data_IF_738370980598
#
_entry.id   IF_738370980598
#
_cell.length_a   1.000
_cell.length_b   1.000
_cell.length_c   1.000
_cell.angle_alpha   90.00
_cell.angle_beta   90.00
_cell.angle_gamma   90.00
#
_symmetry.space_group_name_H-M   'P 1'
#
loop_
_entity.id
_entity.type
_entity.pdbx_description
1 polymer ?
#
# COMPACT_ATOMS: atom_id res chain seq x y z
N UNK A 1 -9.84 36.64 122.33
CA UNK A 1 -10.88 36.58 121.61
C UNK A 1 -10.55 36.89 120.39
N UNK A 2 -9.22 36.45 119.73
CA UNK A 2 -8.57 37.50 118.19
C UNK A 2 -7.90 36.55 117.68
N UNK A 3 -7.71 35.03 117.84
CA UNK A 3 -7.36 34.43 116.83
C UNK A 3 -8.29 33.72 115.96
N UNK A 4 -9.55 33.55 116.36
CA UNK A 4 -10.20 32.68 116.06
C UNK A 4 -11.12 33.91 114.38
N UNK A 5 -11.15 35.17 114.66
CA UNK A 5 -11.74 35.97 113.91
C UNK A 5 -10.09 36.10 112.46
N UNK A 6 -9.24 36.09 112.74
CA UNK A 6 -7.99 36.30 111.69
C UNK A 6 -8.45 34.72 110.90
N UNK A 7 -8.39 33.78 111.43
CA UNK A 7 -8.46 32.75 110.43
C UNK A 7 -9.44 32.68 109.85
N UNK A 8 -10.54 33.57 110.29
CA UNK A 8 -12.29 33.46 109.36
C UNK A 8 -11.78 34.29 108.06
N UNK A 9 -11.27 35.60 108.29
CA UNK A 9 -10.64 36.77 107.51
C UNK A 9 -9.91 36.07 106.06
N UNK A 10 -8.67 34.91 106.59
CA UNK A 10 -7.65 34.36 105.60
C UNK A 10 -8.43 33.55 104.82
N UNK A 11 -9.81 32.69 105.41
CA UNK A 11 -10.56 31.92 104.74
C UNK A 11 -11.18 32.46 103.62
N UNK A 12 -12.04 33.47 104.08
CA UNK A 12 -12.69 34.26 102.64
C UNK A 12 -11.91 34.41 101.95
N UNK A 13 -10.74 35.05 102.35
CA UNK A 13 -9.75 35.73 101.20
C UNK A 13 -9.29 35.00 100.66
N UNK A 14 -9.33 33.38 100.73
CA UNK A 14 -8.78 32.33 99.58
C UNK A 14 -9.75 31.88 98.92
N UNK A 15 -11.24 31.93 99.66
CA UNK A 15 -12.36 31.98 98.74
C UNK A 15 -12.40 32.80 97.51
N UNK A 16 -12.55 33.74 98.09
CA UNK A 16 -12.37 35.04 96.88
C UNK A 16 -11.67 35.01 96.10
N UNK A 17 -9.96 34.21 95.79
CA UNK A 17 -8.87 34.63 95.33
C UNK A 17 -9.22 33.13 94.24
N UNK A 18 -9.96 32.19 94.76
CA UNK A 18 -10.15 30.80 94.30
C UNK A 18 -11.57 31.26 93.01
N UNK A 19 -12.78 31.78 93.47
CA UNK A 19 -13.62 32.59 92.59
C UNK A 19 -13.11 33.56 91.46
N UNK A 20 -11.90 34.23 92.04
CA UNK A 20 -11.36 35.02 90.72
C UNK A 20 -10.55 34.32 89.63
N UNK A 21 -9.68 33.19 90.37
CA UNK A 21 -9.27 32.14 89.25
C UNK A 21 -10.35 31.36 88.50
N UNK A 22 -11.37 31.42 89.21
CA UNK A 22 -12.03 30.75 88.20
C UNK A 22 -12.75 31.58 87.06
N UNK A 23 -12.96 32.25 87.48
CA UNK A 23 -13.80 33.21 86.51
C UNK A 23 -12.56 33.96 85.39
N UNK A 24 -11.19 34.40 85.75
CA UNK A 24 -10.16 34.67 84.84
C UNK A 24 -10.06 33.39 83.88
N UNK A 25 -10.20 32.13 84.52
CA UNK A 25 -10.01 30.85 83.63
C UNK A 25 -11.04 30.52 82.51
N UNK A 26 -12.44 31.29 83.09
CA UNK A 26 -13.46 30.60 81.81
C UNK A 26 -13.63 31.93 80.71
N UNK A 27 -12.87 33.23 81.20
CA UNK A 27 -12.77 34.12 80.23
C UNK A 27 -11.80 33.64 79.42
N UNK A 28 -10.67 33.39 80.15
CA UNK A 28 -9.34 32.85 78.93
C UNK A 28 -9.67 31.76 77.77
N UNK A 29 -10.79 30.90 78.14
CA UNK A 29 -11.14 29.96 77.76
C UNK A 29 -11.92 30.27 76.06
N UNK A 30 -12.83 31.52 76.99
CA UNK A 30 -14.09 31.67 76.01
C UNK A 30 -13.63 33.10 75.12
N UNK A 31 -12.10 33.50 75.21
CA UNK A 31 -11.95 34.48 74.54
C UNK A 31 -10.95 33.88 73.46
N UNK A 32 -10.14 32.84 73.69
CA UNK A 32 -9.72 31.80 72.56
C UNK A 32 -10.23 31.95 71.49
N UNK A 33 -10.25 32.54 70.74
CA UNK A 33 -10.70 32.50 69.10
C UNK A 33 -10.57 30.71 68.35
N UNK A 34 -11.30 30.25 68.45
CA UNK A 34 -11.20 28.78 68.06
C UNK A 34 -10.59 28.53 66.46
N UNK A 35 -9.48 27.71 66.34
CA UNK A 35 -8.86 27.74 65.18
C UNK A 35 -8.55 27.88 63.99
N UNK A 36 -8.28 28.92 63.57
CA UNK A 36 -8.44 29.06 62.18
C UNK A 36 -8.36 28.00 61.25
N UNK A 37 -9.53 27.36 60.28
CA UNK A 37 -9.33 26.18 59.79
C UNK A 37 -9.03 26.46 58.13
N UNK A 38 -7.57 26.45 58.15
CA UNK A 38 -7.12 26.73 56.77
C UNK A 38 -7.80 26.29 55.52
N UNK A 39 -8.12 26.83 54.26
CA UNK A 39 -8.68 26.18 53.32
C UNK A 39 -7.76 25.24 52.57
N UNK A 40 -7.63 24.14 52.34
CA UNK A 40 -7.16 23.22 51.62
C UNK A 40 -7.47 23.74 49.70
N UNK A 41 -6.57 24.23 49.31
CA UNK A 41 -6.22 24.42 48.11
C UNK A 41 -6.08 23.51 47.44
N UNK A 42 -7.89 22.89 46.43
CA UNK A 42 -7.10 21.29 45.29
C UNK A 42 -7.70 22.17 44.72
N UNK A 43 -6.47 21.41 43.37
CA UNK A 43 -6.76 22.00 41.45
C UNK A 43 -7.66 20.60 41.55
N UNK A 44 -8.84 20.91 40.88
CA UNK A 44 -9.78 20.22 40.32
C UNK A 44 -10.14 20.57 38.79
N UNK A 45 -10.43 19.68 38.05
CA UNK A 45 -10.73 20.09 36.46
C UNK A 45 -12.38 19.58 36.36
N UNK A 46 -12.86 20.67 35.08
CA UNK A 46 -14.40 19.98 34.72
C UNK A 46 -14.18 19.16 33.59
N UNK A 47 -14.91 17.81 33.91
CA UNK A 47 -14.42 16.58 33.34
C UNK A 47 -15.57 17.15 32.31
N UNK A 48 -16.26 16.83 30.73
CA UNK A 48 -17.32 16.86 29.90
C UNK A 48 -17.44 15.31 29.17
N UNK A 49 -18.64 14.57 29.51
CA UNK A 49 -18.55 13.67 28.52
C UNK A 49 -18.32 13.48 26.95
N UNK A 50 -17.27 13.20 26.37
CA UNK A 50 -16.65 13.05 24.91
C UNK A 50 -15.76 11.52 24.79
N UNK A 51 -15.96 11.40 23.40
CA UNK A 51 -15.67 10.62 22.68
C UNK A 51 -13.57 10.69 22.80
N UNK A 52 -13.16 10.08 23.38
CA UNK A 52 -11.32 9.82 23.14
C UNK A 52 -11.03 8.77 22.21
N UNK A 53 -10.61 9.64 21.07
CA UNK A 53 -10.30 8.31 20.16
C UNK A 53 -8.44 8.24 20.01
N UNK A 54 -8.23 6.96 20.36
CA UNK A 54 -6.83 6.47 20.32
C UNK A 54 -6.23 6.78 18.76
N UNK A 55 -5.34 7.18 18.77
CA UNK A 55 -4.41 7.58 17.29
C UNK A 55 -3.01 6.74 17.31
N UNK A 56 -3.52 5.46 16.82
CA UNK A 56 -2.27 4.93 16.31
C UNK A 56 -1.21 5.34 14.72
N UNK A 57 0.07 5.58 14.88
CA UNK A 57 0.98 6.05 13.59
C UNK A 57 1.28 4.70 13.10
N UNK A 58 1.17 4.13 11.89
CA UNK A 58 1.89 3.49 10.83
C UNK A 58 2.59 3.78 10.20
N UNK A 59 3.72 3.28 9.78
CA UNK A 59 4.31 3.66 7.71
C UNK A 59 3.48 2.63 7.45
N UNK A 60 3.24 3.56 6.25
CA UNK A 60 2.58 2.81 4.60
C UNK A 60 3.68 2.73 3.56
N UNK A 61 3.66 2.35 2.76
CA UNK A 61 4.14 2.43 1.22
C UNK A 61 3.10 2.77 0.51
N UNK A 62 3.09 3.46 -0.30
CA UNK A 62 2.37 3.62 -1.49
C UNK A 62 2.95 3.22 -2.83
N UNK A 63 1.95 2.12 -2.75
CA UNK A 63 2.51 1.29 -4.27
C UNK A 63 1.69 1.23 -5.75
N UNK A 64 1.74 1.29 -7.22
CA UNK A 64 0.45 1.40 -8.01
C UNK A 64 -0.12 -0.31 -7.81
N UNK A 65 -1.71 0.11 -8.17
CA UNK A 65 -2.05 -0.83 -8.28
C UNK A 65 -2.07 -2.00 -8.96
N UNK A 66 -1.26 -1.92 -10.01
CA UNK A 66 -0.89 -2.30 -11.31
C UNK A 66 0.54 -2.35 -11.94
N UNK A 67 1.51 -2.95 -11.57
CA UNK A 67 2.82 -3.27 -11.92
C UNK A 67 2.96 -4.02 -13.51
N UNK A 68 3.61 -3.82 -14.42
CA UNK A 68 4.27 -4.70 -15.41
C UNK A 68 5.58 -4.90 -16.03
N UNK A 69 6.16 -5.90 -15.87
CA UNK A 69 7.04 -6.16 -16.75
C UNK A 69 7.50 -6.31 -18.06
N UNK A 70 7.58 -5.48 -18.87
CA UNK A 70 7.55 -6.50 -20.22
C UNK A 70 9.13 -6.10 -20.84
N UNK A 71 9.22 -7.33 -20.99
CA UNK A 71 10.75 -7.85 -21.67
C UNK A 71 10.56 -8.53 -23.19
N UNK A 72 11.43 -8.11 -24.20
CA UNK A 72 11.71 -8.90 -25.28
C UNK A 72 12.04 -10.33 -25.37
N UNK A 73 11.23 -10.85 -25.72
CA UNK A 73 11.59 -12.08 -26.33
C UNK A 73 12.87 -12.92 -27.13
N UNK A 74 12.96 -11.77 -28.25
CA UNK A 74 13.79 -11.64 -29.47
C UNK A 74 15.08 -11.10 -28.80
N UNK A 75 16.38 -11.02 -28.80
CA UNK A 75 17.53 -10.22 -28.98
C UNK A 75 17.50 -9.46 -30.25
N UNK A 76 17.84 -8.49 -30.55
CA UNK A 76 18.07 -7.21 -31.33
C UNK A 76 18.20 -5.88 -31.01
N UNK A 77 19.04 -4.93 -31.91
CA UNK A 77 19.28 -3.46 -31.49
C UNK A 77 17.66 -2.67 -31.37
N UNK A 78 17.83 -1.97 -30.43
CA UNK A 78 16.56 -0.98 -30.26
C UNK A 78 16.67 0.04 -31.16
N UNK A 79 15.40 0.41 -31.79
CA UNK A 79 15.67 1.26 -32.69
C UNK A 79 14.61 2.27 -31.79
N UNK A 80 13.48 2.34 -31.44
CA UNK A 80 13.02 3.12 -30.46
C UNK A 80 12.53 3.09 -29.04
N UNK A 81 12.18 3.70 -28.04
CA UNK A 81 11.84 3.56 -27.00
C UNK A 81 10.81 4.45 -26.65
N UNK A 82 9.79 4.74 -26.44
CA UNK A 82 9.15 5.54 -25.31
C UNK A 82 9.42 6.38 -24.31
N UNK A 83 9.06 7.45 -24.46
CA UNK A 83 9.67 8.31 -23.44
C UNK A 83 8.78 8.54 -22.09
N UNK A 84 9.55 7.83 -21.32
CA UNK A 84 9.01 7.59 -19.60
C UNK A 84 7.94 8.81 -19.27
N UNK A 85 6.70 8.38 -18.85
CA UNK A 85 6.03 9.11 -18.10
C UNK A 85 4.64 9.21 -19.19
N UNK A 86 5.29 8.42 -20.21
CA UNK A 86 3.84 8.73 -21.61
C UNK A 86 2.58 8.47 -20.75
N UNK A 87 1.49 8.69 -20.86
CA UNK A 87 0.27 7.79 -20.89
C UNK A 87 -0.01 6.84 -22.35
N UNK A 88 -0.11 5.65 -22.27
CA UNK A 88 -0.39 4.67 -22.73
C UNK A 88 -1.30 3.92 -22.92
N UNK A 89 -2.14 3.20 -23.73
CA UNK A 89 -3.29 2.49 -24.33
C UNK A 89 -2.74 1.08 -24.42
N UNK A 90 -3.49 0.15 -24.29
CA UNK A 90 -3.25 -1.13 -24.66
C UNK A 90 -3.60 -1.34 -25.78
N UNK A 91 -2.11 -1.85 -26.72
CA UNK A 91 -1.59 -2.03 -28.63
C UNK A 91 -0.84 -0.78 -28.66
N UNK A 92 -0.38 -0.10 -28.02
CA UNK A 92 0.71 1.58 -28.08
C UNK A 92 1.81 0.78 -28.13
N UNK A 93 2.63 1.47 -29.29
CA UNK A 93 3.87 0.75 -29.44
C UNK A 93 4.97 1.58 -28.20
N UNK A 94 5.65 0.64 -27.69
CA UNK A 94 6.70 1.08 -26.11
C UNK A 94 7.76 0.88 -26.91
N UNK A 95 8.13 -0.42 -27.53
CA UNK A 95 9.77 -0.39 -28.11
C UNK A 95 10.13 -1.29 -29.78
N UNK A 96 10.31 -0.16 -30.31
CA UNK A 96 10.68 -0.84 -31.66
C UNK A 96 12.03 -1.67 -31.82
N UNK A 97 11.73 -3.32 -32.22
CA UNK A 97 13.41 -3.75 -32.52
C UNK A 97 13.80 -3.43 -33.87
N UNK A 98 15.19 -3.53 -34.42
CA UNK A 98 15.06 -3.88 -35.38
C UNK A 98 14.62 -5.03 -36.12
N UNK A 99 13.94 -5.49 -37.27
CA UNK A 99 13.88 -6.40 -37.72
C UNK A 99 14.28 -6.98 -38.51
N UNK A 100 14.82 -5.97 -39.60
CA UNK A 100 15.65 -6.64 -41.17
C UNK A 100 15.64 -7.57 -41.39
N UNK A 101 17.01 -8.36 -40.17
CA UNK A 101 17.14 -9.80 -40.42
C UNK A 101 15.57 -11.03 -40.40
N UNK A 102 14.71 -10.72 -39.60
CA UNK A 102 13.70 -11.57 -39.88
C UNK A 102 12.84 -11.04 -41.14
N UNK A 103 12.64 -10.21 -41.28
CA UNK A 103 12.48 -9.88 -42.77
C UNK A 103 13.09 -10.10 -44.41
N UNK A 104 14.52 -10.50 -43.74
CA UNK A 104 15.18 -10.90 -45.21
C UNK A 104 14.69 -12.33 -45.06
N UNK A 105 14.61 -13.34 -43.82
CA UNK A 105 14.02 -14.05 -43.92
C UNK A 105 12.98 -14.61 -44.36
N UNK A 106 11.80 -14.11 -44.37
CA UNK A 106 11.20 -14.09 -44.81
C UNK A 106 10.74 -13.90 -46.43
N UNK A 107 11.35 -12.77 -46.83
CA UNK A 107 12.00 -12.62 -48.07
C UNK A 107 12.82 -13.76 -48.92
N UNK A 108 13.13 -14.19 -48.06
CA UNK A 108 13.78 -15.71 -48.53
C UNK A 108 12.93 -16.68 -49.05
N UNK A 109 12.35 -17.09 -47.97
CA UNK A 109 10.91 -17.64 -47.32
C UNK A 109 10.26 -18.00 -48.80
N UNK A 110 9.35 -16.62 -48.90
CA UNK A 110 8.91 -16.25 -50.31
C UNK A 110 9.25 -16.36 -51.71
N UNK A 111 10.31 -16.23 -51.64
CA UNK A 111 11.55 -15.98 -53.02
C UNK A 111 11.06 -18.14 -53.45
N UNK A 112 11.79 -18.40 -52.42
CA UNK A 112 12.06 -20.11 -52.28
C UNK A 112 10.28 -20.77 -52.69
N UNK A 113 9.67 -20.44 -51.51
CA UNK A 113 7.89 -20.64 -52.80
C UNK A 113 7.82 -20.49 -53.64
N UNK A 114 7.82 -19.21 -54.70
CA UNK A 114 8.05 -19.04 -56.05
C UNK A 114 8.41 -19.89 -56.79
N UNK A 115 9.95 -19.99 -56.22
CA UNK A 115 10.45 -21.18 -57.37
C UNK A 115 10.27 -22.61 -57.40
N UNK A 116 9.80 -23.05 -56.20
CA UNK A 116 8.81 -24.41 -56.06
C UNK A 116 7.55 -24.36 -57.03
N UNK A 117 6.95 -23.23 -56.76
CA UNK A 117 5.78 -22.87 -57.82
C UNK A 117 5.99 -23.17 -59.21
N UNK A 118 6.75 -22.66 -59.60
CA UNK A 118 7.83 -22.73 -60.99
C UNK A 118 7.71 -23.80 -61.36
N UNK A 119 8.81 -24.81 -60.29
CA UNK A 119 9.27 -26.13 -60.53
C UNK A 119 7.85 -26.77 -60.44
N UNK A 120 7.05 -26.70 -59.86
CA UNK A 120 5.61 -27.86 -59.90
C UNK A 120 5.22 -27.56 -61.36
N UNK A 121 4.92 -25.96 -61.73
CA UNK A 121 4.56 -25.67 -62.82
C UNK A 121 5.11 -25.99 -64.12
N UNK A 122 6.45 -26.14 -63.69
CA UNK A 122 7.24 -26.90 -65.24
C UNK A 122 6.82 -28.60 -65.14
N UNK A 123 7.22 -28.73 -64.31
CA UNK A 123 7.07 -30.38 -63.51
C UNK A 123 5.44 -31.11 -64.60
N UNK A 124 4.56 -30.48 -63.81
CA UNK A 124 3.33 -30.39 -64.27
C UNK A 124 2.76 -30.37 -65.94
N UNK A 125 3.54 -29.48 -66.68
CA UNK A 125 3.68 -29.52 -68.29
C UNK A 125 4.51 -30.32 -69.02
N UNK A 126 5.82 -30.94 -68.36
CA UNK A 126 6.62 -31.91 -68.69
C UNK A 126 5.90 -33.75 -68.47
N UNK A 127 5.02 -33.47 -67.28
CA UNK A 127 3.75 -34.85 -67.47
C UNK A 127 3.11 -34.64 -68.37
N UNK A 128 2.11 -33.95 -68.78
CA UNK A 128 1.05 -33.48 -70.00
C UNK A 128 2.03 -33.75 -71.30
N UNK A 129 3.08 -33.47 -71.49
CA UNK A 129 3.97 -33.48 -72.75
C UNK A 129 4.38 -35.37 -72.76
N UNK A 130 4.92 -35.83 -71.57
CA UNK A 130 5.32 -36.82 -71.71
C UNK A 130 3.64 -38.26 -71.77
N UNK A 131 2.11 -37.81 -71.49
CA UNK A 131 1.52 -38.20 -71.73
C UNK A 131 0.52 -38.65 -72.84
N UNK A 132 1.28 -37.44 -73.72
CA UNK A 132 0.97 -37.03 -74.75
C UNK A 132 1.83 -37.69 -75.76
N UNK A 133 3.30 -37.93 -75.51
CA UNK A 133 4.09 -38.63 -76.18
C UNK A 133 3.59 -40.08 -76.17
N UNK A 134 3.44 -40.72 -74.95
CA UNK A 134 3.06 -42.04 -74.73
C UNK A 134 1.84 -42.12 -75.37
N UNK A 135 0.71 -42.05 -75.70
CA UNK A 135 -0.53 -41.82 -76.04
C UNK A 135 -0.42 -41.90 -77.49
N UNK A 136 0.38 -41.01 -78.44
CA UNK A 136 0.98 -41.32 -79.43
C UNK A 136 1.56 -42.19 -79.90
N UNK A 137 2.84 -42.95 -79.09
CA UNK A 137 3.31 -43.70 -79.75
C UNK A 137 2.36 -44.87 -79.46
N UNK A 138 1.96 -45.58 -78.06
CA UNK A 138 0.26 -46.23 -78.25
C UNK A 138 -0.07 -46.70 -79.55
N UNK A 139 -0.64 -45.50 -80.01
CA UNK A 139 -1.63 -45.31 -81.24
C UNK A 139 -0.87 -46.07 -82.28
N UNK A 140 0.63 -45.46 -82.45
CA UNK A 140 1.55 -45.92 -83.68
C UNK A 140 1.70 -47.91 -83.23
N UNK A 141 2.23 -48.16 -81.90
CA UNK A 141 1.72 -49.27 -82.05
C UNK A 141 0.83 -49.89 -82.41
N UNK A 142 -0.04 -49.85 -82.05
CA UNK A 142 -1.52 -50.21 -82.25
C UNK A 142 -2.02 -50.63 -83.73
N UNK A 143 -1.20 -49.29 -84.49
CA UNK A 143 -1.75 -49.43 -86.01
C UNK A 143 -0.82 -50.22 -86.52
N UNK A 144 0.77 -50.38 -86.16
CA UNK A 144 1.36 -50.98 -87.13
C UNK A 144 0.97 -52.62 -86.74
N UNK A 145 0.63 -52.94 -85.65
CA UNK A 145 0.32 -54.34 -85.42
C UNK A 145 -0.86 -54.78 -85.95
N UNK A 146 -1.71 -53.85 -86.92
CA UNK A 146 -2.99 -54.15 -87.89
C UNK A 146 -2.51 -54.46 -89.49
N UNK A 147 -1.34 -54.30 -89.47
CA UNK A 147 -1.19 -53.93 -90.88
C UNK A 147 -0.12 -54.91 -91.68
N UNK A 148 0.43 -55.77 -90.16
CA UNK A 148 1.23 -57.07 -90.73
C UNK A 148 0.28 -57.98 -89.94
#
# INVERSE_FOLDING_TARGET
>A
MKAKAVGIVIAILVIVLAIYAFIKRKEYIENEKAAKAYPIVLKTATTQEGTIADKETFLGRFEPKNEASIASRVSAYILYVAKEGTKVKKGDLLVKLDDSNIVSNINALKNNQASIAFQQEALKRNLEALKTKYQNQKKIYERDTVLY
#
